data_IF_973297166178
#
_entry.id   IF_973297166178
#
_cell.length_a   1.000
_cell.length_b   1.000
_cell.length_c   1.000
_cell.angle_alpha   90.00
_cell.angle_beta   90.00
_cell.angle_gamma   90.00
#
_symmetry.space_group_name_H-M   'P 1'
#
loop_
_entity.id
_entity.type
_entity.pdbx_description
1 polymer ?
#
# COMPACT_ATOMS: atom_id res chain seq x y z
N UNK A 1 8.97 9.90 -24.72
CA UNK A 1 8.46 9.77 -23.37
C UNK A 1 9.39 9.75 -22.14
N UNK A 2 8.62 10.50 -21.51
CA UNK A 2 8.98 11.31 -19.89
C UNK A 2 8.86 10.51 -18.81
N UNK A 3 10.12 10.05 -18.65
CA UNK A 3 10.37 8.96 -17.25
C UNK A 3 10.16 9.47 -15.75
N UNK A 4 9.04 9.70 -15.45
CA UNK A 4 8.87 10.34 -14.12
C UNK A 4 9.39 8.91 -12.80
N UNK A 5 10.40 9.69 -11.91
CA UNK A 5 10.94 8.50 -10.84
C UNK A 5 11.00 8.99 -9.80
N UNK A 6 10.12 8.38 -8.86
CA UNK A 6 10.11 8.94 -7.56
C UNK A 6 11.42 8.17 -6.99
N UNK A 7 11.89 8.93 -6.20
CA UNK A 7 13.21 8.42 -5.93
C UNK A 7 13.04 8.16 -3.94
N UNK A 8 13.68 7.42 -3.40
CA UNK A 8 12.93 7.94 -1.81
C UNK A 8 14.66 7.31 -1.02
N UNK A 9 15.03 8.14 0.12
CA UNK A 9 16.30 7.40 0.57
C UNK A 9 16.04 5.91 1.19
N UNK A 10 17.05 5.36 1.32
CA UNK A 10 17.82 4.22 0.75
C UNK A 10 17.21 3.43 2.67
N UNK A 11 16.00 2.21 2.04
CA UNK A 11 15.40 1.42 3.34
C UNK A 11 13.71 2.98 3.13
N UNK A 12 13.38 3.71 2.39
CA UNK A 12 12.00 3.89 2.60
C UNK A 12 11.11 3.31 1.89
N UNK A 13 11.34 3.29 1.05
CA UNK A 13 10.55 2.43 0.07
C UNK A 13 9.26 1.76 0.51
N UNK A 14 9.56 0.55 1.33
CA UNK A 14 8.44 -0.29 2.35
C UNK A 14 7.69 1.04 2.65
N UNK A 15 8.53 1.75 3.71
CA UNK A 15 7.39 2.70 4.53
C UNK A 15 6.64 3.34 3.80
N UNK A 16 7.07 3.68 2.84
CA UNK A 16 5.95 4.65 1.76
C UNK A 16 5.32 3.79 1.08
N UNK A 17 5.03 2.42 0.58
CA UNK A 17 4.31 1.95 -0.02
C UNK A 17 3.20 1.24 1.69
N UNK A 18 3.70 0.83 2.41
CA UNK A 18 2.59 0.70 3.40
C UNK A 18 1.94 2.09 3.95
N UNK A 19 2.73 3.49 4.13
CA UNK A 19 1.92 4.12 4.02
C UNK A 19 0.40 4.80 2.94
N UNK A 20 0.75 4.19 1.33
CA UNK A 20 -0.07 4.55 0.89
C UNK A 20 -1.12 3.45 0.92
N UNK A 21 -0.79 1.94 1.58
CA UNK A 21 -1.76 1.17 1.50
C UNK A 21 -2.73 1.56 2.89
N UNK A 22 -2.30 2.15 3.61
CA UNK A 22 -2.93 1.94 5.08
C UNK A 22 -3.97 3.37 4.42
N UNK A 23 -3.84 4.79 3.81
CA UNK A 23 -4.29 5.80 3.57
C UNK A 23 -5.41 5.04 2.75
N UNK A 24 -5.23 4.13 1.97
CA UNK A 24 -6.57 3.69 0.92
C UNK A 24 -7.21 3.08 2.00
N UNK A 25 -6.43 1.96 2.90
CA UNK A 25 -7.43 1.13 3.57
C UNK A 25 -8.45 1.84 4.21
N UNK A 26 -7.93 3.26 5.27
CA UNK A 26 -8.78 3.81 6.44
C UNK A 26 -9.98 4.81 5.43
N UNK A 27 -9.68 4.85 3.94
CA UNK A 27 -10.69 5.64 2.86
C UNK A 27 -12.05 5.02 2.42
N UNK A 28 -11.75 3.89 2.46
CA UNK A 28 -12.10 2.76 2.29
C UNK A 28 -13.28 2.50 3.48
N UNK A 29 -12.63 1.90 4.90
CA UNK A 29 -12.89 1.98 6.23
C UNK A 29 -14.12 3.48 6.86
N UNK A 30 -13.76 4.40 6.23
CA UNK A 30 -14.72 5.70 6.43
C UNK A 30 -15.66 5.92 5.71
N UNK A 31 -15.88 5.08 4.53
CA UNK A 31 -16.56 4.85 3.70
C UNK A 31 -16.39 6.27 2.11
N UNK A 32 -15.56 6.82 2.14
CA UNK A 32 -14.57 7.83 1.72
C UNK A 32 -14.30 7.16 0.18
N UNK A 33 -13.69 6.26 0.19
CA UNK A 33 -13.18 5.24 -0.74
C UNK A 33 -14.53 4.25 -1.12
N UNK A 34 -14.17 3.55 -2.27
CA UNK A 34 -15.12 2.15 -2.34
C UNK A 34 -13.69 0.73 -2.23
N UNK A 35 -14.49 0.04 -2.14
CA UNK A 35 -13.92 -1.25 -1.78
C UNK A 35 -12.66 -1.70 -3.79
N UNK A 36 -13.36 -0.90 -4.51
CA UNK A 36 -12.47 -1.49 -5.93
C UNK A 36 -11.11 -0.57 -5.98
N UNK A 37 -11.43 0.96 -5.28
CA UNK A 37 -9.92 1.34 -5.17
C UNK A 37 -8.53 1.06 -4.96
N UNK A 38 -8.79 -0.11 -4.38
CA UNK A 38 -7.86 -1.36 -4.19
C UNK A 38 -7.34 -1.71 -5.59
N UNK A 39 -8.15 -2.43 -6.27
CA UNK A 39 -7.95 -3.06 -7.91
C UNK A 39 -7.25 -1.61 -8.49
N UNK A 40 -7.95 -0.73 -8.59
CA UNK A 40 -7.33 0.31 -9.18
C UNK A 40 -6.29 1.45 -8.58
N UNK A 41 -5.90 1.17 -7.67
CA UNK A 41 -4.21 1.76 -7.09
C UNK A 41 -3.12 0.92 -6.83
N UNK A 42 -2.89 0.22 -5.91
CA UNK A 42 -2.09 -1.10 -5.22
C UNK A 42 -2.59 -2.53 -5.97
N UNK A 43 -3.49 -2.72 -6.49
CA UNK A 43 -4.04 -3.92 -7.32
C UNK A 43 -3.40 -3.83 -9.02
N UNK A 44 -3.06 -2.58 -9.65
CA UNK A 44 -2.89 -2.44 -10.57
C UNK A 44 -1.46 -3.41 -11.50
N UNK A 45 -1.81 -4.07 -12.19
CA UNK A 45 -0.98 -4.58 -13.14
C UNK A 45 0.28 -4.08 -12.90
N UNK A 46 0.87 -3.22 -13.45
CA UNK A 46 1.65 -1.88 -13.31
C UNK A 46 2.82 -1.74 -12.06
N UNK A 47 1.81 -1.83 -10.83
CA UNK A 47 2.33 -1.69 -9.74
C UNK A 47 2.86 -3.18 -9.39
N UNK A 48 2.17 -3.84 -9.21
CA UNK A 48 2.44 -5.46 -8.95
C UNK A 48 3.54 -5.72 -9.15
N UNK A 49 3.91 -5.59 -10.88
CA UNK A 49 5.32 -5.90 -11.61
C UNK A 49 6.26 -5.32 -10.95
N UNK A 50 5.90 -3.75 -10.45
CA UNK A 50 7.10 -2.57 -9.53
C UNK A 50 7.73 -3.70 -8.44
N UNK A 51 6.55 -4.00 -7.91
CA UNK A 51 6.72 -4.58 -6.51
C UNK A 51 7.36 -5.60 -6.45
N UNK A 52 7.53 -6.27 -7.38
CA UNK A 52 8.42 -7.68 -8.16
C UNK A 52 9.73 -7.30 -7.92
N UNK A 53 10.29 -6.31 -8.07
CA UNK A 53 11.43 -5.86 -7.84
C UNK A 53 11.91 -5.42 -6.56
N UNK A 54 10.87 -4.96 -5.99
CA UNK A 54 11.18 -3.52 -4.51
C UNK A 54 11.28 -4.92 -3.62
N UNK A 55 12.26 -4.36 -2.85
CA UNK A 55 13.03 -4.64 -1.62
C UNK A 55 11.49 -4.21 -0.50
N UNK A 56 10.55 -5.17 -0.57
CA UNK A 56 9.85 -5.25 0.98
C UNK A 56 9.79 -6.36 1.53
N UNK A 57 9.72 -6.89 2.72
CA UNK A 57 8.67 -7.25 3.36
C UNK A 57 7.96 -8.55 2.90
N UNK A 58 7.83 -10.01 3.22
CA UNK A 58 7.13 -10.63 2.67
C UNK A 58 4.87 -10.38 3.56
N UNK A 59 5.66 -9.77 4.38
CA UNK A 59 4.34 -8.73 5.26
C UNK A 59 3.66 -8.25 4.29
N UNK A 60 4.56 -6.90 3.98
CA UNK A 60 3.38 -6.15 3.19
C UNK A 60 3.15 -6.87 1.97
N UNK A 61 4.38 -7.74 1.13
CA UNK A 61 3.26 -7.97 0.03
C UNK A 61 2.35 -9.09 0.35
N UNK A 62 2.09 -9.77 0.93
CA UNK A 62 0.59 -10.11 1.87
C UNK A 62 0.03 -9.72 1.95
N UNK A 63 -0.38 -8.08 2.33
CA UNK A 63 -1.18 -7.42 2.41
C UNK A 63 -1.58 -6.68 1.13
N UNK A 64 -0.70 -6.32 -0.04
CA UNK A 64 -1.08 -5.74 -0.95
C UNK A 64 -1.54 -6.89 -1.97
N UNK A 65 -1.78 -8.29 -1.79
CA UNK A 65 -2.01 -8.77 -2.90
C UNK A 65 -3.79 -8.83 -1.88
N UNK A 66 -3.52 -8.87 -0.84
CA UNK A 66 -5.56 -8.77 -0.66
C UNK A 66 -5.99 -7.95 -0.91
N UNK A 67 -5.06 -6.32 -1.24
CA UNK A 67 -6.26 -5.41 -1.71
C UNK A 67 -6.92 -5.53 -3.16
N UNK A 68 -6.93 -6.97 -3.74
CA UNK A 68 -7.59 -7.03 -5.11
C UNK A 68 -8.81 -8.25 -4.12
N UNK A 69 -8.95 -8.51 -3.55
CA UNK A 69 -10.14 -9.25 -2.66
C UNK A 69 -11.06 -8.42 -1.86
N UNK A 70 -10.99 -7.16 -1.45
CA UNK A 70 -11.66 -6.45 -1.11
C UNK A 70 -13.03 -6.19 -1.97
N UNK A 71 -13.09 -5.84 -3.27
CA UNK A 71 -14.05 -5.87 -4.15
C UNK A 71 -15.27 -7.02 -4.55
N UNK A 72 -14.06 -8.24 -4.04
CA UNK A 72 -14.84 -9.70 -4.03
C UNK A 72 -15.58 -9.81 -3.27
N UNK A 73 -15.12 -9.41 -1.92
CA UNK A 73 -15.99 -9.51 -0.53
C UNK A 73 -16.91 -8.53 -0.40
N UNK A 74 -16.74 -7.50 -0.93
CA UNK A 74 -17.86 -6.31 -1.06
C UNK A 74 -18.73 -6.84 -1.56
N UNK A 75 -18.84 -7.33 -3.13
CA UNK A 75 -19.81 -8.17 -3.71
C UNK A 75 -20.74 -8.89 -3.37
N UNK A 76 -20.13 -9.73 -2.41
CA UNK A 76 -20.54 -11.25 -1.84
C UNK A 76 -21.58 -10.46 -0.48
N UNK A 77 -21.41 -9.19 -0.18
CA UNK A 77 -21.74 -8.86 0.84
C UNK A 77 -21.34 -9.07 2.31
N UNK A 78 -19.86 -9.10 2.27
CA UNK A 78 -19.41 -9.86 3.28
C UNK A 78 -19.04 -8.41 3.77
N UNK A 79 -19.04 -8.57 4.89
CA UNK A 79 -18.38 -6.94 6.43
C UNK A 79 -17.27 -7.20 6.11
N UNK A 80 -16.43 -6.14 5.13
CA UNK A 80 -15.07 -5.72 5.35
C UNK A 80 -14.61 -5.47 6.28
N UNK A 81 -15.10 -5.02 7.45
CA UNK A 81 -14.48 -4.06 8.55
C UNK A 81 -13.32 -5.25 9.55
N UNK A 82 -14.23 -6.61 9.31
CA UNK A 82 -12.33 -7.62 10.03
C UNK A 82 -10.86 -7.70 9.32
N UNK A 83 -11.37 -7.97 7.86
CA UNK A 83 -10.46 -7.78 6.88
C UNK A 83 -9.72 -6.04 6.91
N UNK A 84 -10.44 -5.18 6.58
CA UNK A 84 -9.67 -4.45 6.66
C UNK A 84 -8.65 -3.94 8.41
N UNK A 85 -9.14 -4.20 9.08
CA UNK A 85 -8.59 -3.94 10.45
C UNK A 85 -7.69 -4.88 10.71
N UNK A 86 -7.23 -6.28 10.11
CA UNK A 86 -6.70 -7.25 10.23
C UNK A 86 -5.33 -6.53 9.04
N UNK A 87 -5.64 -6.15 8.05
CA UNK A 87 -5.09 -5.73 6.73
C UNK A 87 -4.19 -4.14 7.45
N UNK A 88 -4.84 -3.08 8.40
CA UNK A 88 -4.43 -2.05 9.16
C UNK A 88 -3.17 -2.54 9.78
N UNK A 89 -3.59 -3.68 11.18
CA UNK A 89 -3.15 -4.36 11.85
C UNK A 89 -1.06 -4.45 11.63
N UNK A 90 -1.77 -5.23 10.15
CA UNK A 90 -0.34 -5.91 9.36
C UNK A 90 0.72 -4.37 8.64
N UNK A 91 -0.06 -3.87 8.18
CA UNK A 91 0.33 -2.09 7.68
C UNK A 91 1.34 -1.85 8.67
N UNK A 92 0.65 -1.87 10.22
CA UNK A 92 1.02 -0.67 11.57
C UNK A 92 2.13 -1.88 12.10
N UNK A 93 2.44 -3.40 11.84
CA UNK A 93 3.68 -4.06 12.20
C UNK A 93 4.77 -3.11 11.18
N UNK A 94 4.13 -3.54 10.35
CA UNK A 94 5.66 -3.38 8.85
C UNK A 94 6.40 -1.78 8.96
N UNK A 95 5.23 -0.85 9.58
CA UNK A 95 5.88 0.41 9.31
C UNK A 95 6.70 0.40 10.91
N UNK A 96 6.05 -0.31 12.04
CA UNK A 96 7.07 0.10 12.94
C UNK A 96 8.30 -0.84 13.00
N UNK A 97 7.97 -1.67 12.52
CA UNK A 97 9.82 -2.85 11.84
C UNK A 97 10.37 -2.07 11.45
N UNK A 98 10.47 -0.41 10.21
CA UNK A 98 11.34 0.42 9.53
C UNK A 98 10.80 1.34 10.17
N UNK A 99 10.64 1.86 11.63
CA UNK A 99 10.35 2.98 12.00
C UNK A 99 11.69 3.32 12.84
N UNK A 100 12.93 2.98 12.48
CA UNK A 100 13.78 3.57 13.31
C UNK A 100 14.29 4.50 14.06
N UNK A 101 13.31 5.28 13.89
CA UNK A 101 13.68 6.84 14.43
C UNK A 101 14.12 8.30 13.88
N UNK A 102 15.00 6.81 12.71
CA UNK A 102 15.95 7.73 11.07
C UNK A 102 15.11 8.05 10.14
N UNK A 103 13.89 7.23 9.91
CA UNK A 103 13.24 6.78 8.56
C UNK A 103 12.38 8.29 8.15
N UNK A 104 13.14 8.77 7.01
CA UNK A 104 12.49 9.97 7.01
C UNK A 104 12.51 10.39 5.40
N UNK A 105 10.93 10.48 4.92
CA UNK A 105 10.00 10.66 4.03
C UNK A 105 10.98 12.03 2.97
N UNK A 106 12.09 11.68 2.12
CA UNK A 106 11.92 13.02 1.20
C UNK A 106 11.91 12.97 0.07
N UNK A 107 10.95 13.62 -0.69
CA UNK A 107 10.71 13.29 -2.24
C UNK A 107 11.42 14.16 -2.47
N UNK A 108 11.96 13.30 -3.69
CA UNK A 108 12.55 14.63 -4.48
C UNK A 108 11.90 14.64 -5.99
N UNK A 109 11.81 15.54 -6.73
CA UNK A 109 10.74 15.42 -8.30
C UNK A 109 12.28 16.09 -8.78
N UNK A 110 12.94 15.43 -9.62
CA UNK A 110 13.69 15.95 -11.16
C UNK A 110 12.65 16.64 -11.76
N UNK A 111 12.71 18.01 -12.25
CA UNK A 111 11.99 18.35 -13.52
C UNK A 111 13.28 18.37 -14.51
N UNK A 112 12.78 18.70 -15.60
CA UNK A 112 13.14 18.54 -16.69
C UNK A 112 14.47 20.20 -16.86
#
# INVERSE_FOLDING_TARGET
MQTLRLEFEENASEFYIASLARGILEGIKSGALTSETGVWSLGRPVFKCALTTCPISAELRDVLEGFDELSALSELGIDLGPTLQQMTDALDQCQRAIDTGKTSLVIRATLP
#
